data_IF_070041552342
#
_entry.id   IF_070041552342
#
_cell.length_a   1.000
_cell.length_b   1.000
_cell.length_c   1.000
_cell.angle_alpha   90.00
_cell.angle_beta   90.00
_cell.angle_gamma   90.00
#
_symmetry.space_group_name_H-M   'P 1'
#
loop_
_entity.id
_entity.type
_entity.pdbx_description
1 polymer ?
#
# COMPACT_ATOMS: atom_id res chain seq x y z
N UNK A 1 20.94 -32.54 7.43
CA UNK A 1 19.50 -32.65 6.63
C UNK A 1 18.65 -32.22 7.38
N UNK A 2 17.90 -31.33 7.33
CA UNK A 2 16.50 -31.28 7.75
C UNK A 2 15.64 -31.37 7.57
N UNK A 3 14.49 -32.03 7.53
CA UNK A 3 13.84 -32.53 6.95
C UNK A 3 12.77 -32.01 6.75
N UNK A 4 12.23 -31.79 5.49
CA UNK A 4 11.50 -30.62 4.61
C UNK A 4 9.70 -30.82 4.77
N UNK A 5 9.50 -31.62 5.85
CA UNK A 5 8.01 -32.00 6.56
C UNK A 5 8.48 -30.86 8.02
N UNK A 6 9.12 -30.94 8.51
CA UNK A 6 8.96 -30.38 9.70
C UNK A 6 8.85 -28.97 9.98
N UNK A 7 9.31 -28.04 8.87
CA UNK A 7 9.14 -26.79 8.12
C UNK A 7 7.58 -26.68 7.68
N UNK A 8 6.84 -27.40 7.02
CA UNK A 8 5.53 -27.60 7.02
C UNK A 8 4.83 -27.60 8.29
N UNK A 9 4.72 -28.27 8.57
CA UNK A 9 3.93 -28.82 9.99
C UNK A 9 3.95 -26.69 10.96
N UNK A 10 5.61 -26.40 11.42
CA UNK A 10 5.69 -25.36 12.04
C UNK A 10 4.69 -24.49 11.71
N UNK A 11 4.51 -23.74 10.26
CA UNK A 11 3.56 -23.03 9.75
C UNK A 11 1.89 -23.35 10.04
N UNK A 12 1.85 -24.59 9.90
CA UNK A 12 0.14 -24.99 10.01
C UNK A 12 -0.51 -24.31 11.18
N UNK A 13 0.55 -24.19 12.51
CA UNK A 13 0.44 -24.60 13.61
C UNK A 13 0.11 -22.86 14.32
N UNK A 14 -0.16 -21.82 13.34
CA UNK A 14 -0.35 -20.55 14.14
C UNK A 14 -0.86 -19.29 13.69
N UNK A 15 -1.80 -19.97 12.26
CA UNK A 15 -3.22 -18.76 11.82
C UNK A 15 -4.08 -19.40 12.35
N UNK A 16 -4.64 -19.12 13.23
CA UNK A 16 -5.93 -19.98 13.92
C UNK A 16 -7.21 -18.95 13.38
N UNK A 17 -7.03 -18.03 12.63
CA UNK A 17 -8.32 -16.84 12.19
C UNK A 17 -7.78 -16.84 10.71
N UNK A 18 -8.64 -17.44 9.74
CA UNK A 18 -8.73 -17.01 8.37
C UNK A 18 -9.35 -15.34 8.26
N UNK A 19 -8.97 -14.89 7.18
CA UNK A 19 -9.43 -13.84 6.86
C UNK A 19 -10.99 -13.31 6.85
N UNK A 20 -11.62 -12.21 6.69
CA UNK A 20 -13.05 -12.32 7.04
C UNK A 20 -13.56 -12.04 5.45
N UNK A 21 -12.29 -12.33 4.11
CA UNK A 21 -12.66 -12.29 3.19
C UNK A 21 -11.32 -12.50 2.15
N UNK A 22 -11.59 -13.53 0.98
CA UNK A 22 -10.99 -13.98 0.53
C UNK A 22 -10.50 -12.35 -0.55
N UNK A 23 -8.61 -12.43 -0.10
CA UNK A 23 -8.56 -11.31 -1.01
C UNK A 23 -7.83 -11.98 -2.65
N UNK A 24 -7.79 -11.28 -3.55
CA UNK A 24 -6.27 -11.35 -4.72
C UNK A 24 -5.51 -10.54 -4.49
N UNK A 25 -4.35 -10.58 -5.12
CA UNK A 25 -3.31 -10.14 -5.23
C UNK A 25 -3.39 -8.60 -4.03
N UNK A 26 -3.78 -9.08 -2.49
CA UNK A 26 -3.66 -7.63 -1.42
C UNK A 26 -2.46 -6.68 -1.41
N UNK A 27 -2.43 -5.72 -0.85
CA UNK A 27 -1.43 -4.84 -0.89
C UNK A 27 -1.55 -4.74 0.66
N UNK A 28 -0.18 -4.92 1.58
CA UNK A 28 0.18 -5.50 2.68
C UNK A 28 1.51 -4.19 3.13
N UNK A 29 0.99 -3.74 4.12
CA UNK A 29 2.06 -2.70 4.86
C UNK A 29 2.22 -3.14 6.55
N UNK A 30 4.03 -3.60 6.85
CA UNK A 30 3.57 -3.92 8.22
C UNK A 30 4.06 -2.95 8.58
N UNK A 31 3.49 -2.63 10.48
CA UNK A 31 3.68 -1.80 11.16
C UNK A 31 3.60 -2.06 12.65
N UNK A 32 4.83 -2.29 13.38
CA UNK A 32 4.85 -2.74 14.76
C UNK A 32 4.48 -4.46 14.70
N UNK A 33 2.91 -4.47 15.29
CA UNK A 33 2.75 -6.03 15.71
C UNK A 33 1.89 -5.82 14.72
N UNK A 34 1.28 -5.31 13.49
CA UNK A 34 0.53 -5.33 12.56
C UNK A 34 0.65 -5.27 11.31
N UNK A 35 0.06 -6.31 10.39
CA UNK A 35 -0.05 -6.42 9.11
C UNK A 35 -1.46 -5.74 8.49
N UNK A 36 -1.22 -4.32 7.81
CA UNK A 36 -2.41 -3.59 7.24
C UNK A 36 -2.52 -4.22 5.94
N UNK A 37 -3.32 -4.56 6.04
CA UNK A 37 -3.86 -5.20 4.20
C UNK A 37 -5.05 -4.33 3.69
N UNK A 38 -4.49 -3.56 2.40
CA UNK A 38 -5.30 -2.14 1.56
C UNK A 38 -6.24 -3.11 0.64
N UNK A 39 -7.08 -3.72 0.84
CA UNK A 39 -7.91 -4.39 -0.61
C UNK A 39 -7.42 -5.07 -1.06
N UNK A 40 -8.03 -5.44 -2.44
CA UNK A 40 -7.10 -6.63 -3.12
C UNK A 40 -7.78 -6.64 -4.87
N UNK A 41 -7.68 -7.31 -5.90
CA UNK A 41 -8.32 -7.10 -6.86
C UNK A 41 -9.95 -6.99 -6.76
N UNK A 42 -10.41 -5.98 -7.16
CA UNK A 42 -12.23 -5.45 -6.99
C UNK A 42 -12.61 -5.73 -5.40
N UNK A 43 -11.69 -5.52 -4.56
CA UNK A 43 -11.95 -6.41 -2.71
C UNK A 43 -11.63 -4.65 -2.34
N UNK A 44 -12.63 -3.94 -1.99
CA UNK A 44 -12.42 -2.19 -1.65
C UNK A 44 -11.97 -2.69 0.25
N UNK A 45 -11.98 -3.59 1.09
CA UNK A 45 -11.89 -3.70 2.62
C UNK A 45 -10.21 -3.74 2.74
N UNK A 46 -10.27 -2.61 4.06
CA UNK A 46 -8.99 -2.94 4.42
C UNK A 46 -8.93 -3.34 5.95
N UNK A 47 -8.06 -3.94 6.59
CA UNK A 47 -7.95 -4.85 7.59
C UNK A 47 -6.60 -4.87 8.33
N UNK A 48 -6.70 -4.94 9.14
CA UNK A 48 -5.36 -4.79 10.22
C UNK A 48 -5.00 -6.29 10.99
N UNK A 49 -4.34 -6.93 10.59
CA UNK A 49 -3.81 -8.25 11.73
C UNK A 49 -2.62 -7.86 12.41
N UNK A 50 -3.02 -8.15 13.85
CA UNK A 50 -2.68 -8.33 14.91
C UNK A 50 -1.46 -9.80 15.24
N UNK A 51 -0.24 -9.70 14.85
CA UNK A 51 0.38 -10.77 14.90
C UNK A 51 0.86 -11.04 16.45
N UNK A 52 0.68 -10.45 17.38
CA UNK A 52 0.80 -11.37 18.45
C UNK A 52 -0.82 -11.88 19.14
N UNK A 53 -1.79 -10.91 18.54
CA UNK A 53 -3.73 -11.19 19.13
C UNK A 53 -3.55 -12.83 18.31
N UNK A 54 -3.30 -12.90 17.23
CA UNK A 54 -3.26 -13.62 15.97
C UNK A 54 -4.81 -13.45 15.63
N UNK A 55 -5.13 -11.89 15.15
CA UNK A 55 -6.90 -11.16 15.06
C UNK A 55 -6.69 -10.36 14.21
N UNK A 56 -7.84 -10.27 13.31
CA UNK A 56 -8.39 -9.46 11.90
C UNK A 56 -9.06 -8.60 12.43
N UNK A 57 -9.07 -7.17 12.53
CA UNK A 57 -9.94 -6.11 12.57
C UNK A 57 -10.12 -5.58 11.76
N UNK A 58 -11.15 -5.16 11.01
CA UNK A 58 -11.92 -3.74 10.11
C UNK A 58 -11.17 -2.76 10.73
N UNK A 59 -10.95 -1.98 9.55
CA UNK A 59 -10.00 -0.75 9.31
C UNK A 59 -11.60 0.40 8.81
N UNK A 60 -11.12 0.47 7.45
CA UNK A 60 -12.62 0.91 6.58
C UNK A 60 -12.32 0.38 5.19
N UNK A 61 -13.09 1.25 3.81
CA UNK A 61 -13.28 0.56 2.49
C UNK A 61 -12.15 1.10 2.04
N UNK A 62 -11.83 1.56 0.84
CA UNK A 62 -11.80 2.38 -0.80
C UNK A 62 -12.98 2.76 -0.60
N UNK A 63 -12.88 4.21 -1.42
CA UNK A 63 -14.63 4.85 -2.13
C UNK A 63 -14.78 3.87 -2.99
N UNK A 64 -16.30 4.01 -3.00
CA UNK A 64 -16.81 3.62 -4.21
C UNK A 64 -17.06 3.69 -5.52
N UNK A 65 -16.03 4.63 -6.00
CA UNK A 65 -15.72 4.54 -7.53
C UNK A 65 -14.30 3.93 -7.65
N UNK A 66 -13.91 3.74 -6.58
CA UNK A 66 -12.38 3.28 -6.79
C UNK A 66 -12.29 1.37 -7.60
N UNK A 67 -12.32 1.54 -8.42
CA UNK A 67 -11.60 0.23 -8.68
C UNK A 67 -9.93 -0.30 -8.68
N UNK A 68 -10.13 -1.37 -8.14
CA UNK A 68 -8.99 -2.17 -7.46
C UNK A 68 -8.57 -2.95 -8.51
N UNK A 69 -8.04 -2.37 -9.93
CA UNK A 69 -7.38 -3.07 -10.71
C UNK A 69 -5.76 -3.11 -10.76
N UNK A 70 -4.67 -3.98 -9.82
CA UNK A 70 -3.71 -3.23 -10.49
C UNK A 70 -3.43 -2.02 -9.86
N UNK A 71 -2.64 -2.15 -8.21
CA UNK A 71 -2.65 -0.99 -7.24
C UNK A 71 -1.31 -1.69 -6.59
N UNK A 72 -0.75 -0.47 -5.95
CA UNK A 72 0.20 -0.40 -5.07
C UNK A 72 0.09 0.32 -3.99
N UNK A 73 0.47 0.04 -2.66
CA UNK A 73 0.38 0.51 -1.25
C UNK A 73 1.96 0.50 -0.79
N UNK A 74 1.61 2.14 -0.11
CA UNK A 74 3.68 2.16 0.27
C UNK A 74 3.04 2.89 1.49
N UNK A 75 4.33 3.26 2.23
CA UNK A 75 4.37 3.92 3.99
C UNK A 75 5.21 4.88 3.29
N UNK A 76 4.74 6.27 3.29
CA UNK A 76 4.97 7.50 3.49
C UNK A 76 6.36 7.60 4.45
N UNK A 77 7.32 8.26 4.29
CA UNK A 77 8.44 7.96 5.07
C UNK A 77 8.19 9.53 6.05
N UNK A 78 7.51 9.47 7.20
CA UNK A 78 7.57 10.87 8.45
C UNK A 78 8.70 11.54 8.75
N UNK A 79 9.00 12.68 8.30
CA UNK A 79 10.40 13.33 8.67
C UNK A 79 10.08 14.18 10.06
N UNK A 80 8.72 14.41 10.08
CA UNK A 80 8.28 14.66 11.59
C UNK A 80 8.39 13.82 12.69
N UNK A 81 9.32 14.36 13.74
CA UNK A 81 9.98 13.71 15.04
C UNK A 81 8.56 13.56 16.07
N UNK A 82 7.49 13.16 15.44
CA UNK A 82 6.27 13.07 16.54
C UNK A 82 6.23 11.75 16.79
N UNK A 83 6.83 11.30 18.12
CA UNK A 83 6.79 9.85 18.62
C UNK A 83 5.27 9.09 19.15
N UNK A 84 4.73 9.18 18.41
CA UNK A 84 3.36 8.53 17.66
C UNK A 84 3.39 7.01 17.32
N UNK A 85 4.25 6.62 17.96
CA UNK A 85 4.93 5.26 17.16
C UNK A 85 3.60 4.89 16.49
N UNK A 86 2.21 4.65 16.50
CA UNK A 86 1.28 4.28 16.20
C UNK A 86 0.83 4.12 15.10
N UNK A 87 1.01 6.17 14.54
CA UNK A 87 0.54 6.72 13.47
C UNK A 87 1.45 6.00 12.13
N UNK A 88 0.67 6.02 10.99
CA UNK A 88 1.95 6.29 9.44
C UNK A 88 0.80 6.82 8.62
N UNK A 89 1.40 7.16 7.55
CA UNK A 89 0.46 7.29 6.58
C UNK A 89 0.88 6.62 5.14
N UNK A 90 -0.06 6.24 4.53
CA UNK A 90 0.33 5.22 3.57
C UNK A 90 -0.72 6.17 2.28
N UNK A 91 0.07 5.64 1.06
CA UNK A 91 -0.34 5.81 -0.15
C UNK A 91 -1.12 5.22 -1.18
N UNK A 92 -1.84 5.06 -1.81
CA UNK A 92 -2.33 4.27 -2.71
C UNK A 92 -2.61 4.49 -3.75
N UNK A 93 -2.00 3.66 -4.99
CA UNK A 93 -1.88 4.65 -6.43
C UNK A 93 -2.25 3.07 -7.04
N UNK A 94 -2.82 3.56 -8.60
CA UNK A 94 -2.72 1.97 -9.42
C UNK A 94 -3.93 2.12 -10.14
N UNK A 95 -4.27 1.29 -11.30
CA UNK A 95 -5.18 1.33 -12.35
C UNK A 95 -4.84 1.81 -13.34
N UNK A 96 -5.57 1.96 -14.42
CA UNK A 96 -5.31 2.22 -16.05
C UNK A 96 -6.46 3.84 -16.26
N UNK A 97 -5.69 3.95 -17.56
CA UNK A 97 -6.82 5.25 -18.03
C UNK A 97 -8.00 5.41 -17.45
N UNK A 98 -8.81 4.95 -17.30
CA UNK A 98 -10.75 5.16 -16.71
C UNK A 98 -10.42 4.85 -15.38
N UNK A 99 -9.59 3.91 -14.60
CA UNK A 99 -9.92 3.38 -12.98
C UNK A 99 -8.84 4.28 -11.96
N UNK A 100 -7.92 5.24 -13.00
CA UNK A 100 -7.06 5.45 -11.94
C UNK A 100 -7.31 6.31 -10.54
N UNK A 101 -6.40 5.85 -9.63
CA UNK A 101 -6.66 6.34 -8.04
C UNK A 101 -5.04 7.05 -7.67
N UNK A 102 -5.18 7.71 -6.98
CA UNK A 102 -4.36 8.66 -5.90
C UNK A 102 -5.30 9.01 -4.43
N UNK A 103 -4.41 8.17 -3.46
CA UNK A 103 -5.68 8.42 -2.28
C UNK A 103 -4.15 8.08 -1.22
N UNK A 104 -4.69 9.23 0.06
CA UNK A 104 -3.87 8.81 0.99
C UNK A 104 -4.37 8.42 2.18
N UNK A 105 -4.08 7.56 3.36
CA UNK A 105 -4.57 7.34 4.41
C UNK A 105 -3.44 7.46 5.48
N UNK A 106 -3.94 8.87 6.26
CA UNK A 106 -3.29 8.97 7.78
C UNK A 106 -3.73 7.44 8.57
N UNK A 107 -2.92 6.48 8.63
CA UNK A 107 -3.66 5.00 9.26
C UNK A 107 -2.58 5.38 11.51
N UNK A 108 -3.98 5.21 12.05
CA UNK A 108 -3.40 5.35 13.81
C UNK A 108 -3.77 3.63 13.79
N UNK A 109 -3.22 2.84 14.85
CA UNK A 109 -3.57 1.26 15.26
C UNK A 109 -4.56 1.36 15.46
N UNK A 110 -5.93 0.39 15.31
CA UNK A 110 -7.16 0.32 15.81
C UNK A 110 -7.14 -0.75 17.77
N UNK A 111 -6.09 -1.21 17.81
CA UNK A 111 -5.64 -1.88 18.89
C UNK A 111 -5.77 -1.16 20.25
N UNK A 112 -4.75 0.33 19.97
CA UNK A 112 -4.79 0.97 21.15
C UNK A 112 -6.01 1.79 21.81
N UNK A 113 -6.32 2.40 22.54
CA UNK A 113 -7.00 3.41 23.27
C UNK A 113 -7.28 4.59 22.23
N UNK A 114 -8.74 4.92 21.48
CA UNK A 114 -9.48 5.51 20.29
C UNK A 114 -9.66 6.86 21.04
N UNK A 115 -9.55 7.16 22.13
CA UNK A 115 -10.17 7.95 23.07
C UNK A 115 -10.25 9.90 22.20
N UNK A 116 -9.33 9.76 21.34
CA UNK A 116 -8.99 10.66 20.58
C UNK A 116 -8.81 10.67 19.01
N UNK A 117 -9.37 10.25 18.67
CA UNK A 117 -8.88 9.88 17.11
C UNK A 117 -9.71 11.26 16.04
N UNK A 118 -8.60 12.04 15.71
CA UNK A 118 -9.37 12.89 14.79
C UNK A 118 -10.70 12.61 13.61
N UNK A 119 -11.06 13.47 12.96
CA UNK A 119 -11.73 13.22 12.08
C UNK A 119 -10.80 12.86 10.88
N UNK A 120 -11.06 12.19 10.18
CA UNK A 120 -9.79 11.84 8.86
C UNK A 120 -9.10 10.53 8.76
N UNK A 121 -9.10 10.03 9.94
CA UNK A 121 -8.13 8.73 10.16
C UNK A 121 -8.53 7.58 9.73
N UNK A 122 -7.98 6.92 9.21
CA UNK A 122 -8.27 5.28 9.14
C UNK A 122 -9.35 5.66 7.80
N UNK A 123 -9.16 6.22 7.34
CA UNK A 123 -10.05 6.20 5.87
C UNK A 123 -9.27 7.00 4.44
N UNK A 124 -9.60 6.27 3.24
CA UNK A 124 -8.59 7.04 2.35
C UNK A 124 -9.44 8.25 1.75
N UNK A 125 -8.67 9.02 1.31
CA UNK A 125 -8.74 10.49 0.83
C UNK A 125 -7.81 10.60 -0.19
N UNK A 126 -8.55 11.94 -1.30
CA UNK A 126 -7.59 12.52 -2.37
C UNK A 126 -6.39 12.58 -1.96
N UNK A 127 -5.25 12.01 -2.67
CA UNK A 127 -4.05 12.46 -2.64
C UNK A 127 -3.95 14.53 -3.24
N UNK A 128 -3.87 14.97 -2.53
CA UNK A 128 -3.80 17.07 -3.11
C UNK A 128 -2.71 17.57 -2.45
N UNK A 129 -2.39 18.77 -3.41
CA UNK A 129 -1.42 19.50 -2.73
C UNK A 129 -1.43 20.48 -1.96
N UNK A 130 -1.19 21.48 -1.87
CA UNK A 130 -1.29 22.52 -0.68
C UNK A 130 -2.37 23.37 -0.94
N UNK A 131 -2.85 23.30 -2.12
CA UNK A 131 -4.44 23.86 -2.63
C UNK A 131 -5.46 23.26 -3.20
N UNK A 132 -5.25 22.20 -2.58
CA UNK A 132 -6.44 20.85 -3.12
C UNK A 132 -6.53 20.49 -4.20
N UNK A 133 -5.64 20.36 -5.36
CA UNK A 133 -5.46 20.01 -6.24
C UNK A 133 -5.10 18.66 -6.34
N UNK A 134 -5.91 17.57 -6.74
CA UNK A 134 -6.01 16.03 -7.00
C UNK A 134 -4.17 15.67 -7.37
N UNK A 135 -3.56 15.05 -7.05
CA UNK A 135 -2.03 14.94 -7.68
C UNK A 135 -2.55 13.35 -8.10
N UNK A 136 -1.93 13.21 -9.60
CA UNK A 136 -1.98 12.01 -10.10
C UNK A 136 -0.50 11.89 -10.43
N UNK A 137 -1.00 9.60 -10.00
CA UNK A 137 0.37 8.96 -9.83
C UNK A 137 0.21 8.47 -11.74
N UNK A 138 0.77 8.65 -12.35
CA UNK A 138 0.55 7.97 -13.69
C UNK A 138 0.19 8.87 -15.01
N UNK A 139 0.26 8.44 -16.09
CA UNK A 139 0.25 8.96 -17.14
C UNK A 139 -0.79 8.08 -18.29
N UNK A 140 -1.56 9.10 -19.09
CA UNK A 140 -2.68 8.59 -19.84
C UNK A 140 -2.61 7.02 -20.42
N UNK A 141 -1.11 6.69 -20.83
CA UNK A 141 -1.10 5.44 -21.87
C UNK A 141 -0.62 4.26 -20.45
N UNK A 142 -0.31 4.66 -19.34
CA UNK A 142 0.28 4.14 -18.12
C UNK A 142 -0.95 3.12 -17.44
N UNK A 143 -0.60 1.68 -17.59
CA UNK A 143 -1.66 0.45 -17.06
C UNK A 143 -0.57 -0.53 -15.80
N UNK A 144 -1.46 -0.06 -14.72
CA UNK A 144 -0.21 -0.37 -13.27
C UNK A 144 -0.93 -1.91 -12.99
N UNK A 145 -1.57 -2.40 -14.08
CA UNK A 145 -1.32 -3.90 -13.96
C UNK A 145 0.05 -4.76 -13.49
N UNK A 146 0.14 -5.01 -12.26
CA UNK A 146 0.84 -5.74 -11.13
C UNK A 146 2.00 -4.83 -10.61
N UNK A 147 1.91 -3.34 -10.61
CA UNK A 147 2.04 -2.14 -10.39
C UNK A 147 3.05 -2.40 -8.84
N UNK A 148 4.56 -2.39 -8.99
CA UNK A 148 5.09 -2.37 -7.86
C UNK A 148 5.81 -0.88 -7.79
N UNK A 149 6.15 -0.63 -6.04
CA UNK A 149 6.50 0.69 -6.06
C UNK A 149 7.73 0.42 -4.40
N UNK A 150 8.45 1.58 -4.33
CA UNK A 150 9.27 1.69 -3.15
C UNK A 150 9.75 3.07 -3.29
N UNK A 151 9.39 3.77 -1.87
CA UNK A 151 10.03 5.19 -1.37
C UNK A 151 11.67 4.72 -1.26
N UNK A 152 12.05 5.79 -2.06
CA UNK A 152 13.99 6.47 -1.59
C UNK A 152 14.17 7.23 -2.04
N UNK A 153 15.62 7.47 -2.59
CA UNK A 153 16.12 8.80 -2.57
C UNK A 153 16.95 9.17 -0.94
N UNK A 154 17.43 10.30 -1.26
CA UNK A 154 18.32 10.62 -0.17
C UNK A 154 17.74 10.88 0.90
N UNK A 155 16.53 11.58 0.97
CA UNK A 155 15.56 12.05 1.59
C UNK A 155 14.02 11.48 1.68
N UNK A 156 14.15 10.52 1.40
CA UNK A 156 13.01 9.46 0.85
C UNK A 156 11.83 10.20 0.35
N UNK A 157 12.10 10.93 -0.53
CA UNK A 157 11.28 11.88 -1.85
C UNK A 157 10.75 11.78 -3.21
N UNK A 158 11.65 9.90 -3.59
CA UNK A 158 11.40 9.71 -4.42
C UNK A 158 10.80 8.22 -4.63
N UNK A 159 9.60 8.12 -5.61
CA UNK A 159 8.43 6.99 -5.85
C UNK A 159 9.02 5.95 -6.71
N UNK A 160 9.67 5.09 -6.81
CA UNK A 160 10.51 4.20 -7.89
C UNK A 160 9.26 3.21 -8.04
N UNK A 161 8.66 3.51 -9.15
CA UNK A 161 7.47 2.82 -9.93
C UNK A 161 8.05 1.47 -10.94
N UNK A 162 7.30 0.71 -10.69
CA UNK A 162 7.28 -0.37 -11.92
C UNK A 162 6.40 -0.71 -11.91
N UNK A 163 6.47 -1.75 -13.34
CA UNK A 163 5.03 -2.06 -13.89
C UNK A 163 5.12 -2.31 -15.00
N UNK A 164 3.91 -3.31 -15.87
CA UNK A 164 4.02 -4.26 -16.73
C UNK A 164 4.04 -3.36 -18.38
N UNK A 165 5.12 -3.54 -19.35
CA UNK A 165 5.48 -4.85 -19.65
C UNK A 165 6.82 -4.96 -19.00
N UNK A 166 7.98 -3.90 -19.20
CA UNK A 166 8.93 -3.31 -18.42
C UNK A 166 9.61 -2.36 -17.88
N UNK A 167 8.38 -1.48 -17.25
CA UNK A 167 8.40 -0.34 -17.00
C UNK A 167 9.15 0.11 -16.06
N UNK A 168 9.80 1.02 -15.73
CA UNK A 168 10.54 2.02 -14.21
C UNK A 168 10.05 3.22 -14.86
N UNK A 169 9.61 4.40 -13.47
CA UNK A 169 9.17 5.36 -13.33
C UNK A 169 10.00 6.03 -11.74
N UNK A 170 10.29 7.09 -12.24
CA UNK A 170 10.49 7.85 -10.56
C UNK A 170 9.97 9.36 -10.58
N UNK A 171 9.03 9.38 -9.60
CA UNK A 171 7.95 10.36 -9.25
C UNK A 171 8.97 11.03 -8.22
N UNK A 172 9.00 12.54 -8.13
CA UNK A 172 9.10 13.34 -6.92
C UNK A 172 8.32 13.49 -6.16
N UNK A 173 7.92 12.82 -4.90
CA UNK A 173 7.04 12.99 -3.43
C UNK A 173 6.84 14.72 -3.34
N UNK A 174 7.92 15.50 -3.28
CA UNK A 174 7.61 16.74 -3.20
C UNK A 174 7.34 17.83 -4.17
N UNK A 175 7.73 17.68 -5.21
CA UNK A 175 7.54 18.62 -6.43
C UNK A 175 6.10 17.82 -7.01
N UNK A 176 5.60 16.60 -7.01
CA UNK A 176 4.68 16.07 -7.73
C UNK A 176 4.78 15.87 -8.97
N UNK A 177 5.94 15.52 -9.26
CA UNK A 177 6.38 15.41 -10.96
C UNK A 177 7.38 14.17 -11.40
N UNK A 178 6.93 13.43 -12.66
CA UNK A 178 8.23 12.64 -12.25
C UNK A 178 9.69 13.03 -13.30
N UNK A 179 10.35 12.54 -12.85
CA UNK A 179 11.55 13.03 -13.01
C UNK A 179 12.18 12.07 -14.18
N UNK A 180 11.93 11.42 -14.09
CA UNK A 180 12.59 9.93 -15.04
C UNK A 180 11.45 9.15 -15.48
N UNK A 181 11.44 8.74 -16.83
CA UNK A 181 10.71 7.58 -17.46
C UNK A 181 11.95 6.44 -17.85
N UNK A 182 12.07 5.45 -17.72
CA UNK A 182 12.87 4.56 -18.29
C UNK A 182 12.36 2.89 -18.73
N UNK A 183 13.05 2.02 -19.31
CA UNK A 183 12.61 0.58 -19.83
C UNK A 183 13.79 -1.00 -19.22
N UNK A 184 13.18 -1.46 -18.54
CA UNK A 184 14.01 -2.20 -18.04
C UNK A 184 14.49 -3.32 -19.25
N UNK A 185 16.37 -3.34 -19.27
CA UNK A 185 16.38 -4.78 -20.24
C UNK A 185 16.03 -6.43 -19.81
N UNK A 186 15.07 -6.13 -19.33
CA UNK A 186 13.91 -7.85 -19.31
C UNK A 186 12.76 -7.81 -20.27
N UNK A 187 12.35 -8.89 -20.16
CA UNK A 187 11.30 -8.89 -21.31
C UNK A 187 9.83 -8.76 -20.74
N UNK A 188 9.55 -8.87 -19.34
CA UNK A 188 8.81 -8.74 -18.58
C UNK A 188 8.82 -8.53 -17.27
N UNK A 189 7.85 -7.43 -16.57
CA UNK A 189 7.99 -7.50 -14.86
C UNK A 189 6.12 -6.93 -14.35
N UNK A 190 6.11 -7.59 -13.44
CA UNK A 190 4.74 -7.63 -12.96
C UNK A 190 4.98 -8.40 -11.54
N UNK A 191 4.25 -7.62 -10.78
CA UNK A 191 4.07 -8.78 -9.13
C UNK A 191 5.11 -9.11 -8.45
N UNK A 192 6.40 -8.78 -8.78
CA UNK A 192 7.44 -8.65 -7.98
C UNK A 192 7.46 -8.32 -6.53
N UNK A 193 8.22 -8.64 -5.64
CA UNK A 193 9.24 -8.09 -4.58
C UNK A 193 10.14 -7.04 -4.75
N UNK A 194 10.05 -5.98 -3.88
CA UNK A 194 11.46 -5.06 -3.49
C UNK A 194 11.63 -5.59 -2.01
#
# INVERSE_FOLDING_TARGET
MGNRTTIKNLLKHKLNKELPTTLSQPQCVPHKYELIICGGQFKRFCYSYHTLKNEYKFICEYPRDVELDGHCVVKLVDNNNNKDKNQITLLSFGGNKGTRHTLVMKYVSIWGNISDKPNNYNQWVPFTDKHNNPIIIGRDNDNYSGVRAVIGGRNNNLLFITYSPKNISVFDLNTFQFIKHDTFSVIYIQYHCF
#
